data_IF_143244645384
#
_entry.id   IF_143244645384
#
_cell.length_a   1.000
_cell.length_b   1.000
_cell.length_c   1.000
_cell.angle_alpha   90.00
_cell.angle_beta   90.00
_cell.angle_gamma   90.00
#
_symmetry.space_group_name_H-M   'P 1'
#
loop_
_entity.id
_entity.type
_entity.pdbx_description
1 polymer ?
#
# COMPACT_ATOMS: atom_id res chain seq x y z
N UNK A 1 -72.58 22.23 5.58
CA UNK A 1 -73.15 22.70 6.81
C UNK A 1 -74.29 24.06 5.72
N UNK A 2 -75.35 23.34 6.03
CA UNK A 2 -76.48 24.77 4.95
C UNK A 2 -76.51 25.71 5.24
N UNK A 3 -76.57 26.57 4.35
CA UNK A 3 -76.32 28.28 4.57
C UNK A 3 -77.46 28.71 4.17
N UNK A 4 -78.84 28.55 5.17
CA UNK A 4 -80.02 28.55 5.11
C UNK A 4 -80.99 28.73 6.48
N UNK A 5 -81.11 30.01 7.38
CA UNK A 5 -81.65 30.33 8.21
C UNK A 5 -81.34 31.42 9.06
N UNK A 6 -80.50 32.27 8.16
CA UNK A 6 -80.42 33.59 9.11
C UNK A 6 -81.42 34.54 8.93
N UNK A 7 -82.45 34.49 10.26
CA UNK A 7 -83.52 35.59 10.65
C UNK A 7 -81.71 36.78 10.42
N UNK A 8 -82.84 37.58 9.53
CA UNK A 8 -81.72 38.95 9.23
C UNK A 8 -81.90 39.63 10.92
N UNK A 9 -81.07 39.12 11.51
CA UNK A 9 -80.21 39.87 12.53
C UNK A 9 -80.15 41.51 12.69
N UNK A 10 -80.13 42.01 13.29
CA UNK A 10 -79.99 43.77 13.69
C UNK A 10 -78.53 43.77 13.84
N UNK A 11 -77.88 42.81 14.42
CA UNK A 11 -76.60 43.13 15.19
C UNK A 11 -75.61 42.51 13.23
N UNK A 12 -74.29 43.04 12.88
CA UNK A 12 -73.53 42.32 12.03
C UNK A 12 -72.35 41.93 12.99
N UNK A 13 -72.87 40.28 12.62
CA UNK A 13 -71.78 39.62 13.84
C UNK A 13 -70.56 39.26 12.99
N UNK A 14 -70.62 39.60 11.72
CA UNK A 14 -69.47 39.45 11.04
C UNK A 14 -67.99 40.55 11.61
N UNK A 15 -68.65 42.13 11.42
CA UNK A 15 -67.82 42.93 12.30
C UNK A 15 -67.13 42.74 13.54
N UNK A 16 -67.97 42.14 14.14
CA UNK A 16 -67.60 41.56 15.73
C UNK A 16 -66.43 40.35 16.11
N UNK A 17 -66.37 39.56 14.74
CA UNK A 17 -65.77 38.35 14.75
C UNK A 17 -64.53 38.66 13.81
N UNK A 18 -64.36 40.02 13.27
CA UNK A 18 -62.83 40.04 12.68
C UNK A 18 -61.82 40.80 14.13
N UNK A 19 -60.95 39.64 13.21
CA UNK A 19 -59.62 39.44 14.28
C UNK A 19 -59.04 41.01 14.40
N UNK A 20 -59.51 41.92 13.50
CA UNK A 20 -58.83 43.43 13.53
C UNK A 20 -60.11 44.30 14.62
N UNK A 21 -60.92 43.38 14.81
CA UNK A 21 -61.76 44.30 15.43
C UNK A 21 -61.36 45.10 17.09
N UNK A 22 -61.89 46.46 16.94
CA UNK A 22 -61.43 47.46 18.17
C UNK A 22 -62.76 47.50 19.02
N UNK A 23 -62.80 47.52 20.31
CA UNK A 23 -63.94 47.54 20.80
C UNK A 23 -63.58 49.26 21.14
N UNK A 24 -63.13 50.17 21.16
CA UNK A 24 -62.65 51.26 21.23
C UNK A 24 -62.76 52.24 20.12
N UNK A 25 -62.74 51.82 18.90
CA UNK A 25 -62.90 51.99 17.62
C UNK A 25 -64.15 52.04 17.31
N UNK A 26 -64.51 51.20 17.86
CA UNK A 26 -66.16 51.09 17.76
C UNK A 26 -67.04 51.84 18.14
N UNK A 27 -66.54 51.83 19.61
CA UNK A 27 -67.38 53.14 20.60
C UNK A 27 -67.12 53.99 19.77
N UNK A 28 -66.02 55.50 19.64
CA UNK A 28 -65.66 55.97 18.99
C UNK A 28 -66.90 56.20 17.81
N UNK A 29 -66.40 55.63 17.02
CA UNK A 29 -67.36 55.05 15.69
C UNK A 29 -68.84 55.35 15.94
N UNK A 30 -69.37 55.07 17.03
CA UNK A 30 -70.83 55.10 18.08
C UNK A 30 -71.26 56.60 18.05
N UNK A 31 -70.50 56.99 18.86
CA UNK A 31 -70.43 58.37 19.77
C UNK A 31 -70.07 59.58 18.83
N UNK A 32 -69.58 59.39 17.82
CA UNK A 32 -69.19 59.98 16.36
C UNK A 32 -71.04 60.17 15.72
N UNK A 33 -71.83 58.54 15.52
CA UNK A 33 -72.94 58.89 14.88
C UNK A 33 -73.70 59.20 15.29
N UNK A 34 -74.07 59.43 16.56
CA UNK A 34 -74.58 59.82 17.49
C UNK A 34 -75.06 61.05 18.21
N UNK A 35 -73.63 62.23 18.20
CA UNK A 35 -73.68 63.16 18.16
C UNK A 35 -73.29 64.45 17.29
N UNK A 36 -74.19 65.57 16.93
CA UNK A 36 -73.71 66.01 16.29
C UNK A 36 -72.43 67.29 16.52
N UNK A 37 -71.39 67.66 15.82
CA UNK A 37 -70.51 68.35 16.72
C UNK A 37 -70.71 69.97 17.29
N UNK A 38 -72.09 70.14 17.09
CA UNK A 38 -72.85 71.73 17.63
C UNK A 38 -73.82 71.57 18.86
N UNK A 39 -73.53 70.15 19.45
CA UNK A 39 -74.47 69.67 20.76
C UNK A 39 -73.45 70.05 21.91
N UNK A 40 -74.50 70.78 23.18
CA UNK A 40 -73.57 70.53 24.08
C UNK A 40 -74.96 70.70 25.39
N UNK A 41 -75.30 69.92 26.12
CA UNK A 41 -73.94 68.84 26.54
C UNK A 41 -73.67 67.15 25.60
N UNK A 42 -73.13 67.10 25.32
CA UNK A 42 -72.88 65.65 24.48
C UNK A 42 -73.60 64.28 25.16
N UNK A 43 -74.17 63.92 24.09
CA UNK A 43 -75.17 62.61 24.54
C UNK A 43 -74.48 61.77 24.90
N UNK A 44 -74.12 60.66 25.84
CA UNK A 44 -73.67 59.19 26.39
C UNK A 44 -74.85 58.54 25.77
N UNK A 45 -76.03 58.57 26.93
CA UNK A 45 -77.42 58.05 26.98
C UNK A 45 -77.48 57.36 25.87
N UNK A 46 -77.80 57.55 24.76
CA UNK A 46 -78.09 57.16 23.39
C UNK A 46 -77.35 55.73 22.91
N UNK A 47 -75.98 56.17 22.81
CA UNK A 47 -74.91 55.48 22.43
C UNK A 47 -74.62 54.23 23.37
N UNK A 48 -74.87 54.40 24.90
CA UNK A 48 -75.06 53.65 26.01
C UNK A 48 -75.69 52.54 25.84
N UNK A 49 -77.23 53.27 25.30
CA UNK A 49 -78.60 51.82 25.90
C UNK A 49 -78.44 51.44 24.61
N UNK A 50 -77.81 51.57 23.18
CA UNK A 50 -77.07 50.93 21.90
C UNK A 50 -76.58 50.00 22.59
N UNK A 51 -75.46 50.04 22.59
CA UNK A 51 -74.37 48.84 23.22
C UNK A 51 -74.93 47.69 24.33
N UNK A 52 -75.57 48.52 25.35
CA UNK A 52 -76.65 47.48 26.15
C UNK A 52 -77.18 46.84 25.97
N UNK A 53 -78.59 46.89 24.33
CA UNK A 53 -79.27 46.59 23.68
C UNK A 53 -78.58 44.87 23.25
N UNK A 54 -77.03 45.73 22.44
CA UNK A 54 -76.65 45.16 21.33
C UNK A 54 -76.19 43.94 22.50
N UNK A 55 -75.23 43.82 23.09
CA UNK A 55 -75.05 42.96 24.55
C UNK A 55 -76.04 42.05 24.96
N UNK A 56 -77.10 42.55 25.20
CA UNK A 56 -78.21 41.73 25.69
C UNK A 56 -78.69 40.85 24.56
N UNK A 57 -79.04 41.34 23.69
CA UNK A 57 -78.85 40.63 22.06
C UNK A 57 -78.14 39.55 22.51
N UNK A 58 -77.05 39.81 21.94
CA UNK A 58 -76.07 38.76 21.86
C UNK A 58 -76.48 37.99 22.89
N UNK A 59 -76.28 38.11 24.36
CA UNK A 59 -76.28 37.17 25.12
C UNK A 59 -77.40 36.03 25.11
N UNK A 60 -78.54 36.51 25.30
CA UNK A 60 -79.60 35.94 24.92
C UNK A 60 -79.61 35.16 23.41
N UNK A 61 -78.77 35.62 22.51
CA UNK A 61 -78.72 34.66 21.39
C UNK A 61 -77.83 33.89 21.76
N UNK A 62 -76.69 33.77 22.40
CA UNK A 62 -75.45 32.47 23.35
C UNK A 62 -76.78 31.82 23.90
N UNK A 63 -77.28 32.21 24.50
CA UNK A 63 -77.81 31.37 25.70
C UNK A 63 -79.06 30.83 25.07
N UNK A 64 -79.20 31.19 24.12
CA UNK A 64 -80.90 30.17 23.20
C UNK A 64 -80.39 29.25 22.02
N UNK A 65 -79.18 29.90 22.15
CA UNK A 65 -78.31 28.48 20.66
C UNK A 65 -77.49 27.66 21.47
N UNK A 66 -77.13 27.93 22.85
CA UNK A 66 -76.46 26.97 23.35
C UNK A 66 -77.68 26.24 24.36
N UNK A 67 -78.52 26.55 24.47
CA UNK A 67 -79.96 25.41 25.26
C UNK A 67 -80.43 24.67 23.64
N UNK A 68 -80.51 25.22 22.68
CA UNK A 68 -80.86 24.60 21.50
C UNK A 68 -79.95 23.58 21.41
N UNK A 69 -78.76 24.18 20.75
CA UNK A 69 -77.85 23.38 20.48
C UNK A 69 -76.79 22.25 21.36
N UNK A 70 -77.09 22.61 23.16
CA UNK A 70 -76.36 22.18 24.08
C UNK A 70 -75.78 20.26 23.83
N UNK A 71 -76.97 19.64 22.90
CA UNK A 71 -76.82 18.53 22.50
C UNK A 71 -75.53 18.02 21.40
N UNK A 72 -75.80 18.84 20.50
CA UNK A 72 -75.08 19.11 19.61
C UNK A 72 -73.42 19.42 19.88
N UNK A 73 -73.11 20.19 20.84
CA UNK A 73 -72.31 20.88 20.90
C UNK A 73 -71.08 19.71 22.18
N UNK A 74 -72.14 19.51 23.26
CA UNK A 74 -71.38 18.21 23.83
C UNK A 74 -71.34 16.96 22.94
N UNK A 75 -72.02 16.36 21.59
CA UNK A 75 -71.76 15.31 21.57
C UNK A 75 -70.61 15.61 20.33
N UNK A 76 -70.63 16.40 19.61
CA UNK A 76 -69.01 17.30 19.29
C UNK A 76 -67.45 17.14 20.20
N UNK A 77 -67.96 17.65 21.30
CA UNK A 77 -67.04 17.65 22.30
C UNK A 77 -66.34 15.79 22.70
N UNK A 78 -67.53 15.20 23.07
CA UNK A 78 -66.87 13.88 22.97
C UNK A 78 -66.28 13.12 21.58
N UNK A 79 -67.18 13.35 20.87
CA UNK A 79 -66.95 12.77 19.73
C UNK A 79 -65.28 13.36 19.12
N UNK A 80 -64.48 14.56 19.70
CA UNK A 80 -63.23 14.89 19.57
C UNK A 80 -62.66 14.36 20.43
N UNK A 81 -63.08 14.15 21.71
CA UNK A 81 -62.19 13.73 22.61
C UNK A 81 -62.33 12.54 22.69
N UNK A 82 -63.43 11.33 22.14
CA UNK A 82 -62.86 9.84 21.72
C UNK A 82 -62.05 9.90 20.55
N UNK A 83 -62.09 10.26 19.70
CA UNK A 83 -61.19 10.52 17.89
C UNK A 83 -59.53 10.87 18.83
N UNK A 84 -59.48 12.50 19.80
CA UNK A 84 -58.61 12.29 20.04
C UNK A 84 -57.29 10.94 21.36
N UNK A 85 -58.60 10.60 21.86
CA UNK A 85 -57.86 9.35 22.59
C UNK A 85 -57.52 8.32 21.83
N UNK A 86 -58.45 8.19 20.62
CA UNK A 86 -58.03 7.14 19.61
C UNK A 86 -56.70 6.90 18.78
N UNK A 87 -56.47 8.54 18.40
CA UNK A 87 -54.87 9.05 17.53
C UNK A 87 -54.14 8.57 18.91
N UNK A 88 -54.19 9.08 19.95
CA UNK A 88 -53.22 9.03 20.91
C UNK A 88 -52.63 7.65 21.28
N UNK A 89 -53.86 6.59 21.05
CA UNK A 89 -53.38 5.58 21.78
C UNK A 89 -52.74 5.17 20.42
N UNK A 90 -52.70 4.83 19.30
CA UNK A 90 -52.23 4.38 17.96
C UNK A 90 -50.65 5.39 18.16
N UNK A 91 -50.84 6.59 18.34
CA UNK A 91 -49.52 7.25 18.10
C UNK A 91 -48.49 6.35 19.39
N UNK A 92 -48.79 6.41 20.46
CA UNK A 92 -48.38 5.65 21.36
C UNK A 92 -47.88 3.98 21.05
N UNK A 93 -48.54 3.67 20.41
CA UNK A 93 -48.46 2.28 20.31
C UNK A 93 -47.48 1.80 18.69
N UNK A 94 -47.46 3.21 17.87
CA UNK A 94 -46.10 2.66 17.06
C UNK A 94 -44.68 3.39 17.74
N UNK A 95 -45.13 4.17 18.60
CA UNK A 95 -43.82 5.23 18.99
C UNK A 95 -43.21 4.17 20.08
N UNK A 96 -44.03 3.38 20.77
CA UNK A 96 -43.64 1.89 21.52
C UNK A 96 -43.21 0.46 20.51
N UNK A 97 -43.35 0.31 19.27
CA UNK A 97 -42.69 0.05 18.53
C UNK A 97 -41.86 -0.12 17.80
N UNK A 98 -41.00 1.47 17.22
CA UNK A 98 -40.41 1.79 17.26
C UNK A 98 -39.26 1.94 18.01
N UNK A 99 -39.45 2.66 19.02
CA UNK A 99 -38.32 2.76 20.21
C UNK A 99 -38.04 0.94 20.49
N UNK A 100 -38.68 -0.21 20.24
CA UNK A 100 -37.95 -1.60 20.67
C UNK A 100 -37.65 -2.21 19.30
N UNK A 101 -38.07 -1.82 18.16
CA UNK A 101 -37.07 -1.61 17.16
C UNK A 101 -36.21 -1.46 16.84
N UNK A 102 -35.81 0.15 17.32
CA UNK A 102 -34.78 0.36 17.70
C UNK A 102 -33.61 0.44 18.80
N UNK A 103 -33.97 -0.33 19.77
CA UNK A 103 -33.37 -1.12 20.67
C UNK A 103 -33.01 -2.30 20.47
N UNK A 104 -33.49 -3.32 19.35
CA UNK A 104 -33.06 -4.08 18.47
C UNK A 104 -32.04 -4.30 17.77
N UNK A 105 -32.25 -3.07 17.07
CA UNK A 105 -31.54 -2.40 15.90
C UNK A 105 -30.01 -2.26 16.44
N UNK A 106 -29.75 -1.30 17.65
CA UNK A 106 -28.84 -1.01 18.61
C UNK A 106 -28.21 -2.14 19.10
N UNK A 107 -28.66 -3.42 19.52
CA UNK A 107 -28.21 -4.65 20.23
C UNK A 107 -27.56 -5.69 19.08
N UNK A 108 -28.44 -5.61 18.25
CA UNK A 108 -28.02 -6.64 17.01
C UNK A 108 -27.25 -6.02 15.49
N UNK A 109 -27.42 -4.81 15.43
CA UNK A 109 -26.35 -3.77 14.64
C UNK A 109 -24.87 -3.64 15.27
N UNK A 110 -25.54 -2.20 16.16
CA UNK A 110 -24.11 -1.76 16.48
C UNK A 110 -23.24 -2.06 17.32
N UNK A 111 -23.72 -3.17 18.23
CA UNK A 111 -22.93 -3.83 19.21
C UNK A 111 -21.87 -5.01 18.58
N UNK A 112 -22.92 -5.59 17.44
CA UNK A 112 -21.79 -6.51 16.52
C UNK A 112 -21.02 -5.59 15.77
N UNK A 113 -21.43 -4.76 15.18
CA UNK A 113 -20.48 -3.67 14.23
C UNK A 113 -19.14 -3.03 15.20
N UNK A 114 -19.21 -3.08 16.23
CA UNK A 114 -18.03 -2.84 17.30
C UNK A 114 -16.91 -3.91 17.56
N UNK A 115 -17.85 -4.69 17.62
CA UNK A 115 -17.06 -6.23 18.12
C UNK A 115 -16.59 -6.19 16.45
N UNK A 116 -17.01 -6.51 15.08
CA UNK A 116 -16.52 -6.89 13.91
C UNK A 116 -15.63 -5.69 13.55
N UNK A 117 -15.75 -4.50 13.87
CA UNK A 117 -14.45 -3.66 13.53
C UNK A 117 -13.19 -3.68 14.46
N UNK A 118 -13.52 -4.64 15.60
CA UNK A 118 -12.41 -4.71 16.58
C UNK A 118 -11.72 -6.11 16.05
N UNK A 119 -12.11 -7.18 15.14
CA UNK A 119 -12.08 -8.31 15.06
C UNK A 119 -11.03 -7.87 13.47
N UNK A 120 -11.79 -6.63 12.54
CA UNK A 120 -11.16 -6.43 11.54
C UNK A 120 -9.92 -5.78 11.77
N UNK A 121 -9.36 -5.06 12.68
CA UNK A 121 -8.18 -4.18 13.22
C UNK A 121 -7.37 -5.59 13.28
N UNK A 122 -7.60 -6.77 14.44
CA UNK A 122 -6.56 -7.72 14.44
C UNK A 122 -6.16 -8.09 13.45
N UNK A 123 -7.30 -8.81 12.26
CA UNK A 123 -6.89 -9.04 11.07
C UNK A 123 -5.89 -8.42 10.47
N UNK A 124 -6.34 -7.35 10.42
CA UNK A 124 -5.39 -6.74 9.49
C UNK A 124 -3.89 -6.45 10.03
N UNK A 125 -3.71 -6.82 11.58
CA UNK A 125 -2.94 -6.41 11.82
C UNK A 125 -1.72 -7.68 12.15
N UNK A 126 -2.65 -8.68 11.91
CA UNK A 126 -2.88 -10.18 11.40
C UNK A 126 -1.87 -10.68 10.60
N UNK A 127 -2.74 -9.95 9.26
CA UNK A 127 -1.95 -9.64 8.11
C UNK A 127 -0.42 -9.16 7.74
N UNK A 128 -0.67 -7.91 8.53
CA UNK A 128 0.96 -7.36 8.24
C UNK A 128 1.55 -8.41 8.93
N UNK A 129 1.49 -8.83 10.30
CA UNK A 129 2.40 -9.65 10.83
C UNK A 129 2.76 -11.09 10.25
N UNK A 130 1.89 -11.23 9.36
CA UNK A 130 2.14 -12.38 8.21
C UNK A 130 3.08 -12.18 7.37
N UNK A 131 2.42 -11.04 6.76
CA UNK A 131 3.69 -10.36 5.68
C UNK A 131 4.76 -10.52 6.02
N UNK A 132 4.81 -9.90 6.97
CA UNK A 132 6.60 -9.58 7.24
C UNK A 132 7.31 -10.60 7.62
N UNK A 133 6.60 -11.37 8.53
CA UNK A 133 6.88 -12.81 8.95
C UNK A 133 7.77 -13.75 7.80
N UNK A 134 6.89 -13.80 6.34
CA UNK A 134 7.00 -14.87 5.40
C UNK A 134 8.05 -13.90 4.89
N UNK A 135 8.42 -12.70 4.85
CA UNK A 135 9.65 -11.84 4.16
C UNK A 135 10.70 -12.43 5.31
N UNK A 136 10.94 -11.96 6.86
CA UNK A 136 11.83 -12.25 7.35
C UNK A 136 11.95 -14.33 7.04
N UNK A 137 11.20 -14.76 7.05
CA UNK A 137 11.96 -16.41 6.92
C UNK A 137 12.33 -16.63 5.52
N UNK A 138 11.35 -16.28 4.50
CA UNK A 138 12.47 -16.17 3.42
C UNK A 138 13.86 -15.59 3.80
N UNK A 139 14.27 -14.62 3.63
CA UNK A 139 15.38 -14.07 3.95
C UNK A 139 16.08 -15.08 4.98
N UNK A 140 15.32 -15.56 5.79
CA UNK A 140 16.40 -16.64 7.07
C UNK A 140 17.08 -17.49 5.98
N UNK A 141 15.80 -18.15 5.12
CA UNK A 141 16.25 -19.35 3.98
C UNK A 141 17.49 -19.17 3.76
N UNK A 142 16.94 -18.04 2.32
CA UNK A 142 17.97 -17.93 1.96
C UNK A 142 19.73 -17.98 2.27
N UNK A 143 19.73 -16.80 3.61
CA UNK A 143 21.03 -16.87 4.84
C UNK A 143 21.28 -17.99 4.85
N UNK A 144 20.90 -19.34 5.55
CA UNK A 144 21.27 -20.74 5.61
C UNK A 144 21.09 -21.19 4.10
N UNK A 145 21.03 -21.07 3.37
CA UNK A 145 21.12 -21.62 1.96
C UNK A 145 22.37 -20.89 1.85
N UNK A 146 23.06 -19.76 1.91
CA UNK A 146 24.02 -18.68 1.40
C UNK A 146 25.26 -19.71 2.93
N UNK A 147 25.04 -19.74 3.91
CA UNK A 147 26.07 -20.86 4.95
C UNK A 147 26.22 -22.06 4.38
N UNK A 148 25.62 -22.52 3.80
CA UNK A 148 25.65 -23.89 2.97
C UNK A 148 26.50 -23.99 1.81
N UNK A 149 26.16 -23.58 1.59
CA UNK A 149 27.03 -23.11 -0.07
C UNK A 149 28.27 -22.80 -0.07
N UNK A 150 28.31 -21.62 1.46
CA UNK A 150 29.96 -20.98 1.44
C UNK A 150 30.63 -22.23 2.25
N UNK A 151 30.15 -23.06 2.94
CA UNK A 151 30.98 -23.94 4.11
C UNK A 151 31.42 -25.21 2.91
N UNK A 152 30.14 -25.42 1.56
CA UNK A 152 30.59 -26.29 0.50
C UNK A 152 31.96 -25.55 -0.12
N UNK A 153 32.37 -24.20 -0.15
CA UNK A 153 33.82 -23.52 -1.10
C UNK A 153 34.83 -23.48 0.25
N UNK A 154 34.76 -24.02 1.38
CA UNK A 154 35.47 -23.55 2.80
C UNK A 154 36.18 -25.15 3.16
N UNK A 155 35.40 -26.42 2.11
CA UNK A 155 35.91 -27.41 2.23
C UNK A 155 37.28 -27.81 2.88
N UNK A 156 37.38 -28.40 4.17
CA UNK A 156 38.52 -28.47 4.46
C UNK A 156 38.97 -30.01 3.88
N UNK A 157 40.01 -30.40 3.19
CA UNK A 157 40.14 -31.15 2.08
C UNK A 157 40.69 -31.41 0.77
N UNK A 158 42.16 -31.19 0.68
CA UNK A 158 43.06 -30.89 -0.71
C UNK A 158 42.64 -32.32 -1.63
N UNK A 159 41.42 -32.32 -1.85
CA UNK A 159 41.18 -33.55 -2.89
C UNK A 159 39.91 -33.26 -3.39
N UNK A 160 38.84 -32.74 -3.16
CA UNK A 160 37.41 -32.37 -3.57
C UNK A 160 37.82 -31.09 -5.01
N UNK A 161 38.43 -31.70 -6.14
CA UNK A 161 37.68 -30.59 -7.17
C UNK A 161 36.75 -29.03 -6.38
N UNK A 162 37.58 -27.99 -6.53
CA UNK A 162 36.53 -26.71 -6.11
C UNK A 162 35.30 -26.45 -7.04
N UNK A 163 34.23 -26.44 -6.48
CA UNK A 163 33.48 -26.20 -6.98
C UNK A 163 33.43 -24.55 -7.08
N UNK A 164 33.54 -24.17 -8.50
CA UNK A 164 33.70 -22.83 -8.99
C UNK A 164 32.47 -22.53 -9.63
N UNK A 165 31.54 -23.67 -9.69
CA UNK A 165 30.03 -23.56 -9.69
C UNK A 165 29.51 -23.04 -8.58
N UNK A 166 29.67 -23.57 -7.58
CA UNK A 166 28.94 -23.17 -5.91
C UNK A 166 29.86 -21.87 -5.67
N UNK A 167 30.60 -21.61 -6.22
CA UNK A 167 31.05 -19.80 -5.96
C UNK A 167 29.65 -19.15 -6.85
N UNK A 168 29.62 -19.21 -8.32
CA UNK A 168 28.90 -18.46 -8.67
C UNK A 168 27.38 -19.01 -8.05
N UNK A 169 26.65 -20.08 -8.06
CA UNK A 169 25.73 -20.12 -7.35
C UNK A 169 25.37 -19.41 -5.85
N UNK A 170 26.32 -18.81 -4.94
CA UNK A 170 26.50 -18.15 -3.49
C UNK A 170 26.46 -16.71 -4.01
N UNK A 171 26.57 -16.40 -5.69
CA UNK A 171 26.77 -14.82 -5.84
C UNK A 171 25.16 -14.69 -6.18
N UNK A 172 24.24 -15.48 -6.83
CA UNK A 172 23.12 -15.77 -6.64
C UNK A 172 21.84 -15.57 -5.44
N UNK A 173 22.54 -16.63 -4.83
CA UNK A 173 21.73 -16.06 -3.37
C UNK A 173 22.13 -15.07 -2.39
N UNK A 174 23.27 -14.26 -2.57
CA UNK A 174 23.54 -13.22 -2.46
C UNK A 174 22.64 -11.97 -3.17
N UNK A 175 22.83 -12.03 -4.35
CA UNK A 175 21.98 -11.05 -5.42
C UNK A 175 20.41 -11.02 -5.29
N UNK A 176 20.00 -12.28 -5.03
CA UNK A 176 18.64 -12.48 -4.53
C UNK A 176 17.87 -11.76 -2.93
N UNK A 177 19.00 -11.77 -1.91
CA UNK A 177 18.89 -11.28 -0.66
C UNK A 177 19.21 -9.92 -1.05
N UNK A 178 19.93 -9.38 -1.78
CA UNK A 178 19.99 -7.90 -1.97
C UNK A 178 18.40 -7.36 -2.80
N UNK A 179 18.01 -7.91 -3.72
CA UNK A 179 16.61 -8.03 -4.44
C UNK A 179 16.05 -7.67 -2.88
N UNK A 180 15.12 -8.84 -2.47
CA UNK A 180 14.65 -8.79 -1.10
C UNK A 180 14.93 -7.89 -0.37
N UNK A 181 16.18 -7.65 -0.17
CA UNK A 181 16.45 -6.01 1.03
C UNK A 181 16.39 -4.72 0.62
N UNK A 182 16.55 -4.64 -0.85
CA UNK A 182 16.17 -3.08 -1.63
C UNK A 182 15.10 -3.03 -2.17
N UNK A 183 14.17 -3.81 -2.04
CA UNK A 183 12.78 -4.00 -2.48
C UNK A 183 11.91 -3.11 -1.07
N UNK A 184 12.35 -2.45 -0.93
CA UNK A 184 12.01 -1.83 0.25
C UNK A 184 10.80 -0.59 0.38
N UNK A 185 10.23 -0.25 -0.98
CA UNK A 185 8.79 0.49 -1.28
C UNK A 185 7.30 -0.38 -0.83
N UNK A 186 6.63 1.09 -0.12
CA UNK A 186 5.22 0.44 0.34
C UNK A 186 4.52 -0.67 -0.86
N UNK A 187 4.18 -1.86 -0.66
CA UNK A 187 3.56 -3.22 -0.52
C UNK A 187 4.72 -4.04 -1.34
N UNK A 188 6.11 -3.41 -1.14
CA UNK A 188 6.94 -4.87 -1.69
C UNK A 188 7.41 -5.72 -0.45
N UNK A 189 7.78 -6.73 -0.97
CA UNK A 189 8.54 -7.66 0.01
C UNK A 189 9.16 -7.25 1.52
N UNK A 190 9.94 -6.07 1.36
CA UNK A 190 10.88 -5.81 1.82
C UNK A 190 10.24 -4.60 2.61
N UNK A 191 9.12 -4.31 3.09
CA UNK A 191 8.71 -2.79 3.54
C UNK A 191 8.79 -3.32 5.23
N UNK A 192 9.85 -2.37 6.05
CA UNK A 192 9.48 -2.62 7.31
C UNK A 192 10.68 -3.72 7.70
N UNK A 193 11.89 -4.17 6.23
CA UNK A 193 12.45 -5.21 6.95
C UNK A 193 13.92 -4.96 7.51
N UNK A 194 14.21 -3.43 7.13
CA UNK A 194 15.05 -3.32 7.97
C UNK A 194 14.99 -2.62 9.29
N UNK A 195 14.15 -2.68 10.04
CA UNK A 195 13.49 -2.35 11.60
C UNK A 195 14.04 -3.91 12.25
N UNK A 196 14.07 -4.63 11.27
CA UNK A 196 14.40 -5.99 12.49
C UNK A 196 15.85 -6.59 12.68
N UNK A 197 15.99 -6.50 14.29
CA UNK A 197 17.24 -6.61 14.57
C UNK A 197 17.43 -7.97 13.70
N UNK A 198 16.93 -9.15 13.65
CA UNK A 198 17.48 -10.02 13.22
C UNK A 198 17.73 -10.12 11.53
N UNK A 199 17.02 -9.23 10.58
CA UNK A 199 17.65 -9.39 9.58
C UNK A 199 19.36 -8.03 9.45
N UNK A 200 18.88 -7.28 10.59
CA UNK A 200 20.29 -6.29 10.60
C UNK A 200 21.36 -7.06 10.93
N UNK A 201 21.29 -7.99 11.42
CA UNK A 201 22.51 -9.00 11.89
C UNK A 201 22.83 -9.87 11.15
N UNK A 202 21.58 -10.31 10.17
CA UNK A 202 22.12 -11.62 8.84
C UNK A 202 22.74 -10.59 8.21
N UNK A 203 22.88 -9.42 7.98
CA UNK A 203 23.12 -8.52 6.90
C UNK A 203 24.46 -8.16 7.37
N UNK A 204 24.80 -7.86 8.52
CA UNK A 204 25.92 -7.38 8.92
C UNK A 204 26.93 -8.61 9.40
N UNK A 205 26.59 -10.00 9.70
CA UNK A 205 27.08 -11.15 10.10
C UNK A 205 27.19 -11.91 8.72
N UNK A 206 26.42 -12.29 7.99
CA UNK A 206 26.65 -13.30 7.22
C UNK A 206 26.59 -12.52 5.58
N UNK A 207 25.68 -11.25 5.35
CA UNK A 207 25.70 -10.75 3.73
C UNK A 207 27.09 -10.37 3.73
N UNK A 208 27.22 -9.09 4.09
CA UNK A 208 28.49 -8.20 3.65
C UNK A 208 29.68 -9.58 3.96
N UNK A 209 29.95 -10.17 4.88
CA UNK A 209 31.56 -11.13 4.78
C UNK A 209 31.57 -11.94 4.18
N UNK A 210 30.24 -12.44 3.63
CA UNK A 210 30.36 -13.52 2.76
C UNK A 210 30.05 -12.60 1.11
N UNK A 211 29.98 -11.89 0.65
CA UNK A 211 30.02 -10.85 -0.02
C UNK A 211 31.57 -10.83 -0.37
N UNK A 212 32.62 -10.40 0.71
CA UNK A 212 33.81 -9.81 0.60
C UNK A 212 34.32 -11.26 0.70
N UNK A 213 34.60 -12.42 1.37
CA UNK A 213 35.05 -13.69 1.28
C UNK A 213 34.54 -14.02 -0.54
N UNK A 214 33.67 -14.45 -0.80
CA UNK A 214 33.30 -14.57 -2.33
C UNK A 214 34.27 -13.49 -3.39
N UNK A 215 33.93 -12.80 -3.21
CA UNK A 215 35.11 -11.91 -3.95
C UNK A 215 36.21 -11.44 -4.04
N UNK A 216 37.29 -11.72 -2.33
CA UNK A 216 38.21 -12.07 -2.20
C UNK A 216 38.84 -13.64 -2.83
N UNK A 217 38.09 -14.97 -2.82
CA UNK A 217 38.07 -15.83 -3.32
C UNK A 217 38.43 -15.90 -4.86
N UNK A 218 37.51 -15.33 -5.63
CA UNK A 218 37.50 -15.01 -7.23
C UNK A 218 38.39 -14.33 -7.48
N UNK A 219 39.22 -13.52 -6.91
CA UNK A 219 40.64 -12.68 -7.15
C UNK A 219 41.53 -13.90 -6.48
N UNK A 220 41.45 -14.62 -6.22
CA UNK A 220 42.98 -15.55 -5.12
C UNK A 220 42.43 -16.23 -6.50
N UNK A 221 41.59 -17.02 -7.72
CA UNK A 221 41.51 -18.14 -8.66
C UNK A 221 41.91 -17.18 -9.55
N UNK A 222 41.90 -16.14 -9.93
CA UNK A 222 42.58 -15.30 -10.90
C UNK A 222 43.83 -15.35 -10.91
N UNK A 223 44.65 -14.97 -9.58
CA UNK A 223 45.88 -14.66 -9.18
C UNK A 223 46.51 -16.56 -9.13
N UNK A 224 45.77 -17.50 -8.94
CA UNK A 224 46.78 -18.84 -9.26
C UNK A 224 46.25 -19.41 -10.90
N UNK A 225 45.12 -18.71 -11.74
CA UNK A 225 45.77 -18.75 -13.23
C UNK A 225 46.99 -18.45 -13.72
N UNK A 226 47.14 -17.01 -12.71
CA UNK A 226 48.02 -16.28 -13.27
C UNK A 226 49.47 -17.21 -13.42
N UNK A 227 49.67 -18.02 -12.26
CA UNK A 227 50.61 -18.68 -11.55
C UNK A 227 50.50 -19.86 -12.46
N UNK A 228 49.67 -20.62 -12.42
CA UNK A 228 49.81 -22.04 -13.16
C UNK A 228 49.97 -22.06 -14.78
N UNK A 229 49.57 -20.95 -15.30
CA UNK A 229 50.01 -20.80 -16.47
C UNK A 229 51.56 -20.25 -16.71
N UNK A 230 52.43 -20.41 -16.06
CA UNK A 230 53.71 -20.38 -16.03
C UNK A 230 53.98 -21.25 -15.27
N UNK A 231 53.54 -22.48 -14.27
CA UNK A 231 54.11 -23.91 -14.47
C UNK A 231 54.17 -24.76 -15.32
N UNK A 232 53.06 -24.71 -16.20
CA UNK A 232 52.98 -25.33 -17.22
C UNK A 232 53.49 -25.54 -18.44
N UNK A 233 54.69 -24.30 -18.41
CA UNK A 233 55.05 -23.96 -19.53
C UNK A 233 56.71 -24.80 -18.71
N UNK A 234 57.33 -24.42 -17.49
CA UNK A 234 58.31 -25.55 -16.88
C UNK A 234 58.22 -26.71 -16.66
N UNK A 235 57.04 -27.29 -16.96
CA UNK A 235 56.68 -29.05 -16.99
C UNK A 235 56.80 -29.50 -18.25
N UNK A 236 57.02 -28.77 -19.49
CA UNK A 236 56.69 -29.33 -20.60
C UNK A 236 57.20 -31.02 -20.70
N UNK A 237 58.05 -31.16 -19.86
CA UNK A 237 58.83 -32.51 -20.39
C UNK A 237 57.89 -34.03 -19.86
N UNK A 238 57.01 -33.74 -19.42
CA UNK A 238 56.17 -35.00 -18.87
C UNK A 238 54.34 -34.63 -18.42
N UNK A 239 53.96 -35.48 -19.69
CA UNK A 239 53.01 -35.59 -19.74
C UNK A 239 51.69 -34.53 -20.27
N UNK A 240 51.69 -34.88 -22.05
CA UNK A 240 50.84 -34.06 -22.62
C UNK A 240 49.42 -33.87 -22.27
N UNK A 241 48.51 -35.19 -21.92
CA UNK A 241 47.13 -35.83 -21.98
C UNK A 241 46.49 -34.92 -20.78
N UNK A 242 46.92 -35.29 -19.28
CA UNK A 242 46.72 -34.30 -18.40
C UNK A 242 46.84 -32.84 -18.18
N UNK A 243 47.97 -32.63 -18.91
CA UNK A 243 47.74 -30.84 -19.05
C UNK A 243 46.91 -29.81 -19.44
N UNK A 244 46.16 -30.58 -21.24
CA UNK A 244 44.85 -30.07 -21.15
C UNK A 244 43.74 -30.01 -20.70
N UNK A 245 43.55 -30.86 -20.10
CA UNK A 245 42.06 -31.43 -19.32
C UNK A 245 42.50 -30.08 -17.63
N UNK A 246 43.36 -30.22 -17.47
CA UNK A 246 43.97 -28.88 -16.06
C UNK A 246 43.80 -27.70 -17.05
N UNK A 247 44.31 -26.92 -18.21
CA UNK A 247 44.17 -25.81 -18.57
C UNK A 247 42.73 -25.65 -19.03
N UNK A 248 42.25 -26.99 -19.56
CA UNK A 248 40.34 -26.69 -19.84
C UNK A 248 39.34 -26.53 -18.41
N UNK A 249 40.03 -26.94 -17.37
CA UNK A 249 39.34 -27.35 -16.01
C UNK A 249 39.83 -26.06 -14.78
N UNK A 250 40.92 -25.12 -15.58
CA UNK A 250 41.35 -23.99 -15.00
C UNK A 250 40.95 -22.47 -15.54
N UNK A 251 40.83 -22.68 -16.94
CA UNK A 251 39.68 -21.60 -17.82
C UNK A 251 38.41 -21.68 -16.98
N UNK A 252 37.66 -23.16 -16.60
CA UNK A 252 36.64 -23.15 -16.65
C UNK A 252 36.48 -22.17 -15.32
N UNK A 253 37.40 -22.61 -14.26
CA UNK A 253 37.21 -21.76 -13.11
C UNK A 253 37.56 -20.43 -13.17
N UNK A 254 38.35 -19.77 -14.04
CA UNK A 254 38.44 -18.14 -14.38
C UNK A 254 37.28 -17.42 -15.01
N UNK A 255 36.64 -18.73 -15.56
CA UNK A 255 35.43 -17.99 -16.47
C UNK A 255 34.50 -17.80 -15.26
N UNK A 256 34.09 -18.18 -14.70
CA UNK A 256 33.23 -18.61 -13.31
C UNK A 256 33.89 -18.15 -12.31
N UNK A 257 34.79 -17.08 -11.55
CA UNK A 257 35.28 -16.13 -10.56
C UNK A 257 35.31 -15.08 -11.45
N UNK A 258 35.66 -14.52 -13.21
CA UNK A 258 34.92 -13.39 -13.47
C UNK A 258 33.18 -13.00 -14.03
N UNK A 259 33.19 -14.07 -13.79
CA UNK A 259 30.98 -14.21 -13.72
C UNK A 259 30.20 -14.07 -12.29
N UNK A 260 31.01 -14.53 -11.30
CA UNK A 260 31.22 -14.15 -10.06
C UNK A 260 31.48 -12.36 -9.42
N UNK A 261 32.54 -11.81 -10.08
CA UNK A 261 33.40 -10.94 -9.74
C UNK A 261 32.38 -9.92 -10.42
N UNK A 262 31.72 -10.21 -12.23
CA UNK A 262 30.57 -9.41 -12.38
C UNK A 262 29.08 -9.17 -11.44
N UNK A 263 28.44 -10.37 -11.83
CA UNK A 263 27.31 -10.81 -10.69
C UNK A 263 27.49 -9.43 -9.52
N UNK A 264 28.76 -9.66 -8.86
CA UNK A 264 28.73 -9.08 -7.17
C UNK A 264 29.07 -7.63 -7.44
N UNK A 265 29.13 -7.04 -8.63
CA UNK A 265 30.05 -5.68 -8.81
C UNK A 265 28.67 -5.00 -8.78
N UNK A 266 28.92 -3.43 -7.62
CA UNK A 266 28.10 -2.86 -7.57
C UNK A 266 27.33 -2.31 -8.54
N UNK A 267 25.59 -2.26 -8.29
CA UNK A 267 24.80 -1.60 -8.54
C UNK A 267 24.43 -0.16 -8.18
N UNK A 268 24.76 0.93 -8.75
CA UNK A 268 24.26 1.46 -7.84
C UNK A 268 23.18 2.49 -8.09
N UNK A 269 22.84 2.75 -6.69
CA UNK A 269 21.12 3.00 -6.30
C UNK A 269 20.38 3.39 -7.77
N UNK A 270 21.02 4.36 -8.22
CA UNK A 270 19.88 5.58 -9.13
C UNK A 270 19.83 5.25 -10.77
N UNK A 271 21.38 4.54 -11.26
CA UNK A 271 21.55 4.44 -12.36
C UNK A 271 20.32 2.80 -13.20
N UNK A 272 19.98 3.45 -14.01
CA UNK A 272 19.36 2.37 -15.14
C UNK A 272 20.65 1.30 -15.32
N UNK A 273 19.89 0.28 -15.61
CA UNK A 273 20.20 -1.24 -16.05
C UNK A 273 21.43 -0.92 -17.10
N UNK A 274 21.15 0.80 -18.21
CA UNK A 274 22.34 0.81 -19.15
C UNK A 274 23.79 1.46 -18.94
N UNK A 275 24.09 1.82 -17.73
CA UNK A 275 24.85 2.22 -17.17
C UNK A 275 25.82 1.46 -16.23
N UNK A 276 25.71 0.51 -16.50
CA UNK A 276 26.50 -0.39 -15.28
C UNK A 276 28.05 -1.12 -15.62
N UNK A 277 28.90 -0.35 -14.81
CA UNK A 277 29.85 -0.72 -14.91
C UNK A 277 30.97 -1.58 -13.78
N UNK A 278 31.24 -2.69 -14.49
CA UNK A 278 31.54 -3.58 -13.26
C UNK A 278 32.92 -3.65 -13.20
N UNK A 279 33.13 -2.86 -11.76
CA UNK A 279 34.45 -1.96 -11.25
C UNK A 279 35.42 -3.14 -10.88
N UNK A 280 34.47 -4.28 -10.11
CA UNK A 280 35.11 -5.02 -9.63
C UNK A 280 36.01 -5.90 -10.56
N UNK A 281 35.38 -6.27 -11.59
CA UNK A 281 35.72 -7.26 -12.61
C UNK A 281 36.80 -6.41 -13.72
N UNK A 282 36.60 -4.77 -13.86
CA UNK A 282 37.72 -4.48 -14.61
C UNK A 282 38.70 -4.03 -13.51
N UNK A 283 39.00 -3.56 -12.32
CA UNK A 283 39.66 -3.55 -11.17
C UNK A 283 40.72 -4.80 -11.43
N UNK A 284 40.03 -5.91 -11.22
CA UNK A 284 40.78 -7.57 -10.95
C UNK A 284 41.42 -7.99 -12.73
N UNK A 285 40.96 -7.17 -13.50
CA UNK A 285 41.36 -7.74 -14.93
C UNK A 285 42.46 -6.78 -15.01
N UNK A 286 42.75 -5.24 -14.79
CA UNK A 286 43.43 -4.51 -14.92
C UNK A 286 44.76 -4.86 -14.00
N UNK A 287 44.52 -5.57 -12.82
CA UNK A 287 45.60 -6.09 -11.76
C UNK A 287 46.39 -7.33 -12.66
N UNK A 288 45.50 -8.25 -13.43
CA UNK A 288 46.03 -9.22 -14.15
C UNK A 288 46.55 -8.87 -15.27
N UNK A 289 46.19 -7.98 -15.94
CA UNK A 289 47.45 -7.75 -17.46
C UNK A 289 48.68 -6.92 -16.92
N UNK A 290 48.53 -5.80 -15.93
CA UNK A 290 49.53 -5.23 -15.26
C UNK A 290 51.04 -6.63 -14.39
N UNK A 291 50.06 -7.30 -14.04
CA UNK A 291 51.01 -8.78 -13.25
C UNK A 291 51.65 -9.47 -14.68
N UNK A 292 50.83 -9.17 -15.40
CA UNK A 292 51.43 -10.26 -17.37
C UNK A 292 52.47 -9.26 -17.28
N UNK A 293 52.42 -8.06 -17.70
CA UNK A 293 53.19 -7.03 -18.29
C UNK A 293 54.44 -7.13 -17.52
N UNK A 294 54.29 -6.76 -15.90
CA UNK A 294 55.98 -7.41 -15.29
C UNK A 294 55.91 -8.35 -15.35
N UNK A 295 55.39 -9.27 -14.94
CA UNK A 295 56.19 -10.71 -15.36
C UNK A 295 57.40 -10.84 -16.58
N UNK A 296 56.39 -10.69 -17.93
CA UNK A 296 56.65 -10.54 -19.33
C UNK A 296 58.04 -9.98 -19.35
N UNK A 297 58.02 -8.82 -18.82
CA UNK A 297 59.06 -7.47 -19.11
C UNK A 297 60.07 -8.28 -18.66
N UNK A 298 59.95 -9.13 -17.04
CA UNK A 298 61.33 -9.56 -16.67
C UNK A 298 61.62 -10.74 -16.81
N UNK A 299 60.67 -11.43 -17.58
CA UNK A 299 61.13 -12.96 -18.49
C UNK A 299 62.21 -12.34 -19.42
N UNK A 300 61.97 -11.63 -20.31
CA UNK A 300 62.56 -10.77 -21.40
C UNK A 300 63.56 -10.02 -20.74
N UNK A 301 63.85 -9.60 -20.15
CA UNK A 301 65.28 -9.32 -19.43
C UNK A 301 66.01 -10.23 -19.01
N UNK A 302 65.76 -11.09 -18.39
CA UNK A 302 66.17 -12.39 -18.35
C UNK A 302 66.76 -13.32 -19.34
N UNK A 303 65.96 -13.31 -20.21
CA UNK A 303 66.31 -13.66 -21.67
C UNK A 303 67.27 -12.91 -22.50
N UNK A 304 67.29 -11.91 -22.49
CA UNK A 304 68.77 -10.83 -22.82
C UNK A 304 69.49 -11.01 -22.19
N UNK A 305 69.70 -11.54 -21.05
CA UNK A 305 70.99 -11.76 -20.44
C UNK A 305 71.87 -13.02 -20.55
N UNK A 306 70.81 -13.89 -21.12
CA UNK A 306 71.01 -15.47 -21.57
C UNK A 306 70.44 -15.58 -22.51
N UNK A 307 70.95 -15.39 -23.82
CA UNK A 307 70.75 -15.83 -25.18
C UNK A 307 70.14 -17.14 -25.33
N UNK A 308 70.62 -18.22 -24.96
CA UNK A 308 70.22 -19.16 -25.39
C UNK A 308 69.04 -19.85 -25.07
N UNK A 309 68.33 -18.93 -24.50
CA UNK A 309 67.07 -18.95 -23.31
C UNK A 309 65.87 -17.58 -23.95
N UNK A 310 66.39 -17.61 -24.95
CA UNK A 310 65.36 -16.45 -26.05
C UNK A 310 64.36 -17.06 -26.33
N UNK A 311 64.44 -17.64 -27.33
CA UNK A 311 63.40 -18.68 -28.00
C UNK A 311 62.47 -19.20 -27.03
N UNK A 312 62.63 -19.73 -26.21
CA UNK A 312 62.02 -20.33 -25.07
C UNK A 312 60.93 -19.19 -24.53
N UNK A 313 61.54 -18.06 -23.97
CA UNK A 313 61.32 -16.72 -23.53
C UNK A 313 60.25 -15.97 -24.70
N UNK A 314 60.44 -16.09 -26.00
CA UNK A 314 59.72 -15.76 -26.61
C UNK A 314 58.42 -16.31 -27.02
N UNK A 315 58.59 -17.92 -26.92
CA UNK A 315 57.02 -19.06 -27.16
C UNK A 315 56.28 -18.67 -25.68
N UNK A 316 56.88 -18.48 -24.41
CA UNK A 316 55.95 -18.02 -23.38
C UNK A 316 55.36 -16.68 -23.23
N UNK A 317 56.03 -15.38 -23.70
CA UNK A 317 55.63 -14.60 -23.99
C UNK A 317 54.31 -14.39 -24.94
N UNK A 318 54.47 -15.15 -26.01
CA UNK A 318 53.42 -15.10 -27.19
C UNK A 318 52.35 -15.98 -26.53
N UNK A 319 52.46 -17.23 -25.68
CA UNK A 319 51.41 -18.36 -25.38
C UNK A 319 50.49 -17.39 -23.96
N UNK A 320 50.88 -16.41 -23.23
CA UNK A 320 50.32 -15.93 -22.07
C UNK A 320 49.42 -14.65 -23.37
N UNK A 321 49.92 -14.24 -24.33
CA UNK A 321 49.05 -13.29 -24.97
C UNK A 321 48.16 -14.08 -26.00
N UNK A 322 48.28 -14.94 -26.17
CA UNK A 322 47.24 -15.85 -27.21
C UNK A 322 45.86 -16.27 -26.52
N UNK A 323 45.57 -16.01 -25.05
CA UNK A 323 44.19 -16.25 -24.24
C UNK A 323 43.33 -14.77 -24.59
N UNK A 324 44.14 -13.63 -25.24
CA UNK A 324 43.22 -12.46 -25.79
C UNK A 324 42.92 -12.42 -27.12
N UNK A 325 43.35 -13.34 -27.44
CA UNK A 325 42.99 -13.14 -29.29
C UNK A 325 41.67 -14.07 -29.41
N UNK A 326 41.94 -15.17 -29.07
CA UNK A 326 41.00 -16.18 -29.15
C UNK A 326 39.26 -15.83 -28.45
N UNK A 327 39.23 -14.59 -27.79
CA UNK A 327 38.04 -14.40 -27.48
C UNK A 327 37.06 -13.20 -28.65
N UNK A 328 37.89 -12.38 -29.67
CA UNK A 328 37.74 -11.21 -30.23
C UNK A 328 37.06 -12.03 -31.70
N UNK A 329 37.30 -13.33 -31.93
CA UNK A 329 36.50 -13.82 -33.55
C UNK A 329 35.37 -14.57 -32.79
N UNK A 330 34.75 -14.43 -31.89
CA UNK A 330 33.36 -15.06 -31.65
C UNK A 330 32.22 -14.39 -31.00
N UNK A 331 31.08 -13.37 -31.46
CA UNK A 331 29.83 -12.92 -30.71
C UNK A 331 30.30 -11.70 -29.93
N UNK A 332 29.42 -10.63 -30.34
CA UNK A 332 29.35 -9.41 -29.56
C UNK A 332 29.04 -9.51 -28.55
N UNK A 333 29.18 -9.08 -26.89
CA UNK A 333 28.59 -9.09 -25.49
C UNK A 333 27.30 -8.87 -25.77
N UNK A 334 26.81 -8.02 -26.48
CA UNK A 334 25.16 -7.53 -26.30
C UNK A 334 24.36 -9.02 -26.85
N UNK A 335 24.34 -9.86 -27.91
CA UNK A 335 23.50 -11.42 -28.01
C UNK A 335 23.70 -11.88 -27.00
N UNK A 336 24.80 -12.36 -26.13
CA UNK A 336 24.28 -12.74 -24.84
C UNK A 336 23.78 -12.84 -23.87
N UNK A 337 23.15 -11.61 -23.59
CA UNK A 337 22.71 -10.36 -22.34
C UNK A 337 21.88 -10.82 -22.96
N UNK A 338 21.22 -10.54 -24.13
CA UNK A 338 19.90 -10.68 -24.66
C UNK A 338 18.83 -12.26 -24.78
N UNK A 339 20.40 -13.02 -24.73
CA UNK A 339 19.47 -14.23 -24.67
C UNK A 339 18.99 -14.47 -23.50
N UNK A 340 20.26 -14.36 -22.18
CA UNK A 340 19.53 -14.56 -20.61
C UNK A 340 18.65 -13.87 -20.55
N UNK A 341 18.11 -12.32 -21.02
CA UNK A 341 16.83 -11.86 -20.43
C UNK A 341 15.81 -12.87 -21.38
N UNK A 342 15.46 -13.22 -22.39
CA UNK A 342 14.20 -14.00 -22.76
C UNK A 342 14.13 -15.22 -22.03
N UNK A 343 15.27 -16.14 -22.23
CA UNK A 343 14.93 -17.20 -21.01
C UNK A 343 14.78 -16.93 -19.79
N UNK A 344 14.57 -16.05 -18.86
CA UNK A 344 13.99 -15.21 -17.49
C UNK A 344 12.87 -15.04 -18.05
N UNK A 345 12.38 -14.32 -18.98
CA UNK A 345 10.83 -14.02 -19.27
C UNK A 345 10.42 -15.05 -19.55
N UNK A 346 10.52 -16.01 -20.06
CA UNK A 346 9.87 -17.84 -20.47
C UNK A 346 9.70 -18.30 -19.06
N UNK A 347 10.14 -18.36 -17.82
CA UNK A 347 10.20 -19.03 -16.87
C UNK A 347 9.47 -17.96 -15.69
N UNK A 348 8.73 -17.28 -15.73
CA UNK A 348 8.15 -16.32 -15.17
C UNK A 348 6.51 -16.05 -15.96
N UNK A 349 5.46 -17.23 -15.97
CA UNK A 349 4.56 -16.90 -16.14
C UNK A 349 3.83 -17.83 -14.84
N UNK A 350 3.75 -16.65 -14.11
CA UNK A 350 2.17 -17.36 -13.02
C UNK A 350 1.04 -17.94 -13.78
N UNK A 351 0.60 -19.16 -13.63
CA UNK A 351 -0.70 -20.02 -14.03
C UNK A 351 -1.71 -19.12 -13.02
N UNK A 352 -2.09 -17.93 -12.98
CA UNK A 352 -2.79 -17.24 -12.64
C UNK A 352 -3.76 -17.80 -13.16
N UNK A 353 -4.82 -18.78 -12.78
CA UNK A 353 -5.91 -18.90 -12.33
C UNK A 353 -6.93 -18.25 -11.52
N UNK A 354 -7.52 -17.15 -11.03
CA UNK A 354 -8.43 -16.52 -10.58
C UNK A 354 -9.50 -16.79 -11.52
N UNK A 355 -10.44 -17.27 -10.84
CA UNK A 355 -11.77 -17.09 -11.26
C UNK A 355 -12.13 -15.78 -11.02
N UNK A 356 -13.16 -14.75 -11.87
CA UNK A 356 -14.25 -13.84 -12.11
C UNK A 356 -15.21 -14.23 -11.83
N UNK A 357 -16.33 -13.84 -11.03
CA UNK A 357 -17.53 -13.71 -10.53
C UNK A 357 -18.22 -12.66 -11.54
N UNK A 358 -19.21 -13.39 -12.31
CA UNK A 358 -20.31 -12.43 -12.88
C UNK A 358 -21.80 -13.21 -12.28
#
# INVERSE_FOLDING_TARGET
>A
MSKDDAEPSYIDYEAFLDPDFSATSFANTLVLSTNNPSDTPLDLSTPLSRVLFDVQEVDTHIDTLTTKSAWPLLEHTREHADSSARILHEVEGQVASLTESYRTLEKEVIERYEVAAQVQLTAERLCETVKLGRAVARCLMLGRQLEVRMAELGGVGSAKKEDHRAMVRSTDTILSLRQILSASKPGEEGEGLDRINAISTLKAELVIPGERSIASRANQVIKEFSMSSLLSFSAAAASSASTFSQNEDTKARTTSALQTLYLLSPLPSSSSTKNFEPSLMLTALQDHVQTQLKSSLASLARALAQLPSLDRALLEISARFAFGVDKDTGASPSARATAAANEFTTTLTPSARYVVPS
#
